data_IF_613930362025
#
_entry.id   IF_613930362025
#
_cell.length_a   1.000
_cell.length_b   1.000
_cell.length_c   1.000
_cell.angle_alpha   90.00
_cell.angle_beta   90.00
_cell.angle_gamma   90.00
#
_symmetry.space_group_name_H-M   'P 1'
#
loop_
_entity.id
_entity.type
_entity.pdbx_description
1 polymer ?
#
# COMPACT_ATOMS: atom_id res chain seq x y z
N UNK A 1 -5.19 -15.08 8.37
CA UNK A 1 -6.07 -14.55 6.86
C UNK A 1 -6.62 -13.10 6.92
N UNK A 2 -6.53 -12.32 5.66
CA UNK A 2 -7.07 -11.21 5.12
C UNK A 2 -8.07 -11.43 5.47
N UNK A 3 -9.18 -10.88 6.00
CA UNK A 3 -10.32 -10.34 5.49
C UNK A 3 -11.19 -10.58 4.32
N UNK A 4 -10.63 -9.42 3.45
CA UNK A 4 -10.79 -8.87 1.81
C UNK A 4 -10.18 -10.24 1.07
N UNK A 5 -9.86 -11.62 1.80
CA UNK A 5 -9.30 -12.25 0.62
C UNK A 5 -8.10 -11.87 -0.53
N UNK A 6 -7.07 -10.82 0.13
CA UNK A 6 -5.55 -10.50 -0.90
C UNK A 6 -4.62 -11.14 0.18
N UNK A 7 -3.77 -11.88 -0.13
CA UNK A 7 -3.01 -12.68 0.51
C UNK A 7 -1.65 -11.82 0.83
N UNK A 8 -1.36 -11.56 1.60
CA UNK A 8 -0.13 -10.34 1.90
C UNK A 8 1.10 -10.85 0.85
N UNK A 9 1.09 -11.74 0.11
CA UNK A 9 2.40 -12.42 -0.41
C UNK A 9 2.27 -11.49 -1.60
N UNK A 10 0.81 -11.16 -2.15
CA UNK A 10 1.26 -10.34 -3.55
C UNK A 10 2.08 -8.86 -3.23
N UNK A 11 2.02 -8.44 -2.20
CA UNK A 11 3.15 -7.65 -1.65
C UNK A 11 4.48 -7.10 -2.85
N UNK A 12 4.86 -8.72 -2.43
CA UNK A 12 5.99 -8.97 -3.15
C UNK A 12 6.08 -8.45 -4.58
N UNK A 13 4.84 -8.44 -5.47
CA UNK A 13 4.66 -8.62 -6.56
C UNK A 13 3.87 -6.98 -6.91
N UNK A 14 4.23 -6.33 -6.32
CA UNK A 14 3.57 -5.19 -6.66
C UNK A 14 4.60 -4.30 -7.36
N UNK A 15 4.03 -3.40 -8.25
CA UNK A 15 5.25 -2.33 -9.03
C UNK A 15 5.37 -1.52 -7.68
N UNK A 16 6.27 -1.45 -7.01
CA UNK A 16 6.84 -0.05 -6.13
C UNK A 16 7.21 0.72 -6.82
N UNK A 17 7.66 0.59 -8.03
CA UNK A 17 8.52 1.65 -8.79
C UNK A 17 7.19 2.56 -9.19
N UNK A 18 5.94 2.17 -9.10
CA UNK A 18 5.16 2.60 -9.93
C UNK A 18 4.21 3.40 -8.69
N UNK A 19 4.63 3.05 -7.51
CA UNK A 19 3.65 3.33 -6.54
C UNK A 19 3.79 4.89 -6.23
N UNK A 20 2.30 5.23 -5.37
CA UNK A 20 2.06 6.42 -4.86
C UNK A 20 2.49 6.36 -3.79
N UNK A 21 3.11 7.00 -2.80
CA UNK A 21 3.42 6.55 -1.47
C UNK A 21 3.27 7.77 -0.15
N UNK A 22 2.90 8.11 0.42
CA UNK A 22 2.73 8.63 1.30
C UNK A 22 3.03 8.22 2.69
N UNK A 23 3.27 9.09 3.74
CA UNK A 23 3.47 8.84 5.26
C UNK A 23 1.90 9.03 5.71
N UNK A 24 1.47 8.12 6.48
CA UNK A 24 -0.07 8.13 7.42
C UNK A 24 0.35 8.48 8.74
N UNK A 25 -0.38 10.12 8.69
CA UNK A 25 -0.51 10.36 9.73
C UNK A 25 -1.61 11.17 10.68
N UNK A 26 -2.71 10.36 10.12
CA UNK A 26 -3.81 10.15 10.24
C UNK A 26 -3.75 9.82 12.19
N UNK A 27 -3.04 9.14 12.87
CA UNK A 27 -2.89 8.97 14.03
C UNK A 27 -1.43 8.70 14.46
N UNK A 28 -1.37 8.89 16.01
CA UNK A 28 -0.21 8.62 16.41
C UNK A 28 0.32 7.18 16.71
N UNK A 29 1.76 7.05 15.99
CA UNK A 29 2.04 5.82 16.25
C UNK A 29 3.20 4.96 16.74
N UNK A 30 3.59 4.57 17.22
CA UNK A 30 5.11 4.34 17.66
C UNK A 30 6.08 3.99 16.60
N UNK A 31 5.68 3.82 15.78
CA UNK A 31 7.08 4.22 14.32
C UNK A 31 6.01 4.78 13.29
N UNK A 32 6.72 5.08 11.92
CA UNK A 32 6.01 5.73 10.98
C UNK A 32 5.83 4.69 10.06
N UNK A 33 4.24 5.01 9.47
CA UNK A 33 3.32 4.24 8.93
C UNK A 33 3.30 4.90 7.81
N UNK A 34 3.66 3.97 6.35
CA UNK A 34 3.45 4.61 5.57
C UNK A 34 2.50 3.79 4.55
N UNK A 35 1.80 4.51 3.46
CA UNK A 35 1.21 4.30 2.65
C UNK A 35 0.95 4.17 1.28
N UNK A 36 0.95 3.61 0.29
CA UNK A 36 1.10 3.44 -0.86
C UNK A 36 0.03 2.80 -1.67
N UNK A 37 -0.16 3.22 -2.73
CA UNK A 37 -0.79 2.88 -3.70
C UNK A 37 0.04 1.94 -4.84
N UNK A 38 -0.18 1.06 -5.17
CA UNK A 38 1.05 0.43 -5.83
C UNK A 38 0.18 -0.43 -6.95
N UNK A 39 0.56 -0.75 -8.01
CA UNK A 39 -0.21 -1.54 -8.99
C UNK A 39 0.19 -2.94 -9.44
N UNK A 40 -0.38 -3.72 -9.75
CA UNK A 40 -0.15 -5.42 -10.03
C UNK A 40 -0.91 -5.25 -11.72
N UNK A 41 -0.25 -5.60 -12.72
CA UNK A 41 -1.49 -5.69 -13.74
C UNK A 41 -2.21 -4.75 -14.08
N UNK A 42 -3.41 -5.03 -13.73
CA UNK A 42 -4.41 -3.99 -14.12
C UNK A 42 -5.06 -3.64 -13.02
N UNK A 43 -5.06 -4.18 -11.83
CA UNK A 43 -5.54 -3.85 -10.22
C UNK A 43 -4.49 -2.66 -9.57
N UNK A 44 -4.89 -2.01 -8.88
CA UNK A 44 -4.20 -1.26 -7.86
C UNK A 44 -4.38 -1.70 -6.31
N UNK A 45 -3.36 -1.70 -5.74
CA UNK A 45 -3.55 -2.00 -4.08
C UNK A 45 -3.63 -1.12 -3.30
N UNK A 46 -3.76 -1.06 -2.12
CA UNK A 46 -4.20 -0.09 -0.93
C UNK A 46 -2.72 -1.09 -0.11
N UNK A 47 -1.79 -0.36 0.53
CA UNK A 47 -0.91 -1.32 1.13
C UNK A 47 -0.24 -0.20 2.56
N UNK A 48 -0.61 -0.64 3.62
CA UNK A 48 0.37 0.21 4.93
C UNK A 48 1.25 -0.62 5.43
N UNK A 49 2.47 0.17 5.56
CA UNK A 49 3.69 -0.86 5.66
C UNK A 49 4.52 -0.09 6.62
N UNK A 50 5.34 -0.25 7.17
CA UNK A 50 6.56 0.50 8.37
C UNK A 50 7.82 -0.27 7.70
N UNK A 51 8.93 0.38 7.36
CA UNK A 51 10.24 0.20 7.01
C UNK A 51 11.07 0.30 8.61
N UNK A 52 11.96 -1.01 8.38
CA UNK A 52 12.95 -0.98 9.26
C UNK A 52 13.92 -1.48 8.67
N UNK A 53 14.60 -0.72 8.79
CA UNK A 53 16.32 -0.90 8.35
C UNK A 53 15.67 -1.17 6.65
N UNK A 54 16.27 -2.42 6.45
CA UNK A 54 16.09 -3.07 4.98
C UNK A 54 15.13 -3.99 4.88
N UNK A 55 14.21 -3.66 5.96
CA UNK A 55 12.96 -4.69 6.04
C UNK A 55 11.73 -4.41 5.76
N UNK A 56 10.46 -4.41 5.19
CA UNK A 56 9.83 -3.57 4.65
C UNK A 56 7.95 -4.33 5.17
N UNK A 57 7.94 -4.37 6.74
CA UNK A 57 6.83 -5.07 7.46
C UNK A 57 5.48 -4.53 6.56
N UNK A 58 4.47 -5.52 6.37
CA UNK A 58 3.54 -5.18 5.24
C UNK A 58 2.42 -5.06 6.88
N UNK A 59 1.85 -4.37 7.09
CA UNK A 59 0.41 -4.18 7.70
C UNK A 59 -1.23 -4.52 7.60
N UNK A 60 -1.02 -4.07 6.16
CA UNK A 60 -2.39 -4.33 5.68
C UNK A 60 -2.53 -4.03 3.93
N UNK A 61 -3.21 -5.01 3.17
CA UNK A 61 -3.21 -4.84 1.96
C UNK A 61 -4.22 -5.19 1.40
N UNK A 62 -4.40 -4.01 0.64
CA UNK A 62 -6.30 -4.51 0.24
C UNK A 62 -6.56 -3.93 -1.50
N UNK A 63 -7.43 -4.18 -2.22
CA UNK A 63 -7.42 -3.50 -3.30
C UNK A 63 -7.89 -2.12 -2.97
N UNK A 64 -7.30 -1.09 -3.88
CA UNK A 64 -7.74 0.30 -3.60
C UNK A 64 -9.19 0.49 -4.02
N UNK A 65 -9.61 1.39 -3.12
CA UNK A 65 -11.43 1.81 -3.52
C UNK A 65 -10.88 2.93 -4.78
N UNK A 66 -12.43 3.37 -5.04
CA UNK A 66 -12.75 3.79 -6.19
C UNK A 66 -12.04 5.41 -6.32
N UNK A 67 -11.95 5.82 -5.00
CA UNK A 67 -11.34 7.15 -4.53
C UNK A 67 -10.03 7.65 -4.58
N UNK A 68 -9.85 5.79 -4.32
CA UNK A 68 -7.99 5.76 -4.29
C UNK A 68 -7.41 5.89 -5.49
N UNK A 69 -8.36 4.97 -6.87
CA UNK A 69 -7.88 4.53 -7.87
C UNK A 69 -7.81 5.84 -8.48
N UNK A 70 -8.76 7.01 -8.28
CA UNK A 70 -9.50 8.58 -8.75
C UNK A 70 -7.59 9.18 -8.29
N UNK A 71 -7.50 9.00 -6.79
CA UNK A 71 -6.12 9.93 -6.29
C UNK A 71 -5.20 9.22 -6.85
N UNK A 72 -4.93 7.90 -7.63
CA UNK A 72 -3.81 7.38 -8.16
C UNK A 72 -3.34 8.31 -9.26
N UNK A 73 -4.61 8.12 -10.32
CA UNK A 73 -4.65 8.77 -11.51
C UNK A 73 -4.04 10.25 -11.93
N UNK A 74 -4.66 10.87 -10.85
CA UNK A 74 -4.82 12.40 -10.78
C UNK A 74 -2.98 12.62 -10.49
N UNK A 75 -2.28 11.56 -10.07
CA UNK A 75 -1.19 11.99 -9.30
C UNK A 75 -0.09 12.02 -10.72
N UNK A 76 -0.15 11.41 -11.45
CA UNK A 76 1.02 11.14 -12.49
C UNK A 76 0.25 11.79 -14.10
#
# INVERSE_FOLDING_TARGET
MAKHGVSLSIAGELDWESALVWVDDRFEYNEIRMIALAPKTAILYYVAFVDRGEVRRIISLRRANRREVKHYVESF
#
